data_IF_133195073506
#
_entry.id   IF_133195073506
#
_cell.length_a   1.000
_cell.length_b   1.000
_cell.length_c   1.000
_cell.angle_alpha   90.00
_cell.angle_beta   90.00
_cell.angle_gamma   90.00
#
_symmetry.space_group_name_H-M   'P 1'
#
loop_
_entity.id
_entity.type
_entity.pdbx_description
1 polymer ?
#
# COMPACT_ATOMS: atom_id res chain seq x y z
N UNK A 1 -12.21 -15.44 -0.90
CA UNK A 1 -11.60 -15.11 0.33
C UNK A 1 -10.64 -15.84 0.56
N UNK A 2 -9.16 -14.66 0.37
CA UNK A 2 -8.39 -14.91 -0.21
C UNK A 2 -7.40 -15.64 0.66
N UNK A 3 -6.36 -15.85 0.72
CA UNK A 3 -5.09 -16.44 1.85
C UNK A 3 -5.08 -15.35 3.29
N UNK A 4 -4.65 -13.99 2.70
CA UNK A 4 -4.96 -12.77 3.52
C UNK A 4 -5.50 -12.71 4.30
N UNK A 5 -7.22 -12.80 4.22
CA UNK A 5 -8.40 -12.66 5.07
C UNK A 5 -8.17 -14.24 6.24
N UNK A 6 -7.70 -15.20 5.86
CA UNK A 6 -7.82 -16.20 6.64
C UNK A 6 -5.82 -15.79 7.72
N UNK A 7 -5.41 -15.08 7.43
CA UNK A 7 -3.98 -14.68 8.62
C UNK A 7 -4.36 -14.23 9.73
N UNK A 8 -3.64 -14.50 11.00
CA UNK A 8 -4.07 -13.49 11.68
C UNK A 8 -3.49 -12.50 11.98
N UNK A 9 -3.93 -11.82 12.64
CA UNK A 9 -3.69 -10.12 12.38
C UNK A 9 -2.28 -9.81 13.07
N UNK A 10 -1.56 -10.76 13.64
CA UNK A 10 -0.27 -10.69 13.93
C UNK A 10 0.58 -10.88 12.87
N UNK A 11 0.28 -11.90 12.58
CA UNK A 11 1.12 -12.72 11.20
C UNK A 11 1.21 -11.77 9.80
N UNK A 12 0.11 -11.14 9.90
CA UNK A 12 -0.55 -9.91 8.71
C UNK A 12 0.35 -8.76 9.01
N UNK A 13 0.24 -8.25 10.32
CA UNK A 13 0.91 -7.18 10.46
C UNK A 13 2.29 -7.67 10.43
N UNK A 14 3.13 -8.26 10.91
CA UNK A 14 4.82 -8.89 10.20
C UNK A 14 4.92 -8.56 8.97
N UNK A 15 4.10 -8.98 7.93
CA UNK A 15 4.06 -9.39 6.89
C UNK A 15 4.10 -7.92 6.03
N UNK A 16 3.30 -6.91 6.52
CA UNK A 16 3.05 -5.54 6.30
C UNK A 16 4.45 -4.55 6.50
N UNK A 17 4.96 -4.96 7.71
CA UNK A 17 6.36 -4.53 8.19
C UNK A 17 7.19 -4.64 7.41
N UNK A 18 7.34 -6.12 6.77
CA UNK A 18 8.44 -6.80 6.21
C UNK A 18 8.58 -5.83 4.76
N UNK A 19 7.58 -5.88 4.54
CA UNK A 19 7.50 -5.03 3.20
C UNK A 19 7.26 -3.87 3.06
N UNK A 20 7.13 -2.92 4.19
CA UNK A 20 7.70 -1.74 4.44
C UNK A 20 8.76 -1.44 4.49
N UNK A 21 9.40 -2.29 5.33
CA UNK A 21 11.46 -2.30 5.13
C UNK A 21 11.96 -2.81 4.05
N UNK A 22 11.06 -2.96 3.38
CA UNK A 22 11.83 -3.70 1.57
C UNK A 22 11.77 -2.34 1.06
N UNK A 23 10.55 -1.41 1.31
CA UNK A 23 10.61 -0.29 0.52
C UNK A 23 11.03 0.84 0.97
N UNK A 24 11.54 1.36 2.49
CA UNK A 24 11.89 2.20 2.75
C UNK A 24 13.95 1.82 2.22
N UNK A 25 14.12 0.58 2.52
CA UNK A 25 15.19 0.03 1.99
C UNK A 25 15.68 0.19 0.19
N UNK A 26 14.70 -0.10 -0.66
CA UNK A 26 14.69 0.39 -2.08
C UNK A 26 14.93 2.08 -2.27
N UNK A 27 13.61 2.77 -1.31
CA UNK A 27 14.01 4.23 -1.12
C UNK A 27 15.72 4.68 -1.00
N UNK A 28 16.30 4.60 -0.06
CA UNK A 28 17.64 4.32 0.40
C UNK A 28 18.73 3.64 -1.07
N UNK A 29 18.29 3.07 -1.19
CA UNK A 29 19.04 2.35 -2.36
C UNK A 29 19.13 2.82 -3.59
N UNK A 30 18.11 4.05 -4.28
CA UNK A 30 18.04 4.39 -4.96
C UNK A 30 17.83 6.02 -5.12
N UNK A 31 18.46 6.47 -4.16
CA UNK A 31 17.75 8.11 -3.91
C UNK A 31 18.17 8.74 -5.04
N UNK A 32 19.31 8.25 -5.35
CA UNK A 32 20.27 9.35 -6.29
C UNK A 32 19.36 9.27 -7.93
N UNK A 33 19.17 8.15 -8.14
CA UNK A 33 18.39 7.66 -9.46
C UNK A 33 16.91 8.74 -10.07
N UNK A 34 17.03 8.94 -11.02
CA UNK A 34 15.97 10.33 -11.48
C UNK A 34 15.15 9.06 -12.40
N UNK A 35 13.91 9.17 -11.79
CA UNK A 35 12.92 7.86 -12.98
C UNK A 35 11.49 8.15 -12.12
N UNK A 36 10.83 7.82 -13.33
CA UNK A 36 9.29 8.18 -13.37
C UNK A 36 8.57 6.77 -12.66
N UNK A 37 9.48 5.81 -12.04
CA UNK A 37 8.74 4.78 -11.48
C UNK A 37 9.32 4.66 -10.14
N UNK A 38 9.84 5.79 -9.80
CA UNK A 38 10.09 5.63 -8.25
C UNK A 38 8.48 6.41 -7.51
N UNK A 39 7.54 7.17 -8.17
CA UNK A 39 6.56 7.33 -7.58
C UNK A 39 5.91 6.38 -7.36
N UNK A 40 6.10 5.34 -7.99
CA UNK A 40 5.27 3.69 -7.04
C UNK A 40 5.81 3.19 -6.18
N UNK A 41 6.87 3.45 -5.76
CA UNK A 41 7.79 3.01 -4.73
C UNK A 41 7.41 4.25 -3.95
N UNK A 42 7.34 5.12 -3.84
CA UNK A 42 7.07 6.83 -2.99
C UNK A 42 5.52 6.47 -2.25
N UNK A 43 4.78 6.14 -3.26
CA UNK A 43 3.25 5.74 -2.79
C UNK A 43 3.12 4.38 -2.19
N UNK A 44 3.76 3.08 -1.75
CA UNK A 44 3.43 2.01 -1.72
C UNK A 44 4.07 1.96 -0.16
N UNK A 45 4.70 2.71 0.55
CA UNK A 45 4.00 3.01 2.21
C UNK A 45 2.88 3.66 2.54
N UNK A 46 2.22 4.30 2.11
CA UNK A 46 1.02 4.81 2.37
C UNK A 46 0.03 4.05 2.32
N UNK A 47 0.22 3.36 1.19
CA UNK A 47 -0.89 1.87 1.28
C UNK A 47 -0.52 1.15 2.17
N UNK A 48 0.36 1.05 2.58
CA UNK A 48 0.44 -0.14 3.36
C UNK A 48 -0.21 0.11 5.04
N UNK A 49 0.42 1.06 5.53
CA UNK A 49 0.14 1.81 6.55
C UNK A 49 -1.35 1.93 6.60
N UNK A 50 -2.35 2.26 5.47
CA UNK A 50 -3.67 1.92 5.68
C UNK A 50 -4.27 0.44 5.34
N UNK A 51 -3.69 -0.23 4.88
CA UNK A 51 -4.24 -1.13 4.76
C UNK A 51 -3.71 -2.08 6.49
N UNK A 52 -2.83 -1.58 6.83
CA UNK A 52 -2.73 -2.16 8.63
C UNK A 52 -3.41 -1.49 9.27
N UNK A 53 -4.08 -0.17 9.65
CA UNK A 53 -5.09 0.53 10.15
C UNK A 53 -6.48 -0.15 9.89
N UNK A 54 -6.65 -0.34 8.75
CA UNK A 54 -8.03 -1.08 8.32
C UNK A 54 -8.40 -2.53 8.28
N UNK A 55 -7.11 -3.12 8.94
CA UNK A 55 -7.34 -4.69 9.32
C UNK A 55 -6.79 -4.79 10.92
N UNK A 56 -6.68 -4.07 11.46
CA UNK A 56 -6.88 -3.37 12.91
C UNK A 56 -7.92 -3.21 13.49
N UNK A 57 -8.84 -2.07 12.70
CA UNK A 57 -10.41 -1.90 12.56
C UNK A 57 -10.92 -2.85 12.24
N UNK A 58 -10.90 -3.65 11.12
CA UNK A 58 -11.50 -4.91 10.99
C UNK A 58 -11.70 -6.10 12.19
N UNK A 59 -10.41 -5.95 13.02
CA UNK A 59 -10.38 -7.03 13.97
C UNK A 59 -11.10 -6.50 15.08
N UNK A 60 -10.89 -5.10 15.76
CA UNK A 60 -11.05 -4.79 16.93
C UNK A 60 -12.36 -3.82 16.93
N UNK A 61 -12.88 -3.36 15.97
CA UNK A 61 -13.89 -2.81 15.99
C UNK A 61 -14.90 -2.89 14.49
N UNK A 62 -15.16 -3.45 13.99
CA UNK A 62 -15.94 -4.16 12.72
C UNK A 62 -17.03 -3.28 12.80
N UNK A 63 -18.27 -3.33 13.72
CA UNK A 63 -19.58 -2.98 13.41
C UNK A 63 -19.42 -1.60 13.67
N UNK A 64 -18.55 -0.68 13.58
CA UNK A 64 -18.36 0.78 13.94
C UNK A 64 -18.43 1.22 12.51
N UNK A 65 -18.80 3.05 12.60
CA UNK A 65 -18.93 3.48 11.84
C UNK A 65 -17.51 4.13 11.46
N UNK A 66 -16.65 4.11 11.91
CA UNK A 66 -15.18 4.04 11.69
C UNK A 66 -14.42 2.82 10.69
N UNK A 67 -15.20 1.68 11.04
CA UNK A 67 -15.19 0.64 9.90
C UNK A 67 -15.22 0.57 8.50
N UNK A 68 -16.41 1.04 8.27
CA UNK A 68 -17.22 1.49 6.74
C UNK A 68 -16.29 2.66 6.35
N UNK A 69 -15.72 3.91 7.51
CA UNK A 69 -14.83 5.24 6.69
C UNK A 69 -13.84 4.24 6.63
N UNK A 70 -12.86 3.80 7.06
CA UNK A 70 -11.66 2.90 6.85
C UNK A 70 -11.57 2.14 5.47
N UNK A 71 -12.85 1.34 5.26
CA UNK A 71 -12.71 0.39 4.05
C UNK A 71 -13.18 1.29 2.25
N UNK A 72 -13.84 2.38 2.74
CA UNK A 72 -13.86 3.36 1.61
C UNK A 72 -12.73 4.13 1.71
N UNK A 73 -11.57 4.70 2.24
CA UNK A 73 -10.16 5.01 2.59
C UNK A 73 -9.45 4.39 1.98
N UNK A 74 -9.74 2.94 2.11
CA UNK A 74 -8.75 2.00 1.56
C UNK A 74 -8.83 2.03 0.03
N UNK A 75 -9.98 1.93 -0.04
CA UNK A 75 -10.48 1.42 -1.63
C UNK A 75 -10.12 2.64 -2.60
N UNK A 76 -10.59 4.10 -1.81
CA UNK A 76 -10.09 5.65 -2.65
C UNK A 76 -7.92 5.33 -2.61
N UNK A 77 -7.99 5.08 -1.80
CA UNK A 77 -5.64 5.02 -1.93
C UNK A 77 -5.52 4.42 -3.14
N UNK A 78 -6.02 3.32 -2.76
CA UNK A 78 -5.94 1.75 -3.57
C UNK A 78 -6.55 2.38 -4.97
N UNK A 79 -7.54 2.76 -5.51
CA UNK A 79 -7.97 3.19 -6.62
C UNK A 79 -6.45 4.59 -7.38
N UNK A 80 -6.36 5.42 -6.45
CA UNK A 80 -5.20 6.75 -6.44
C UNK A 80 -3.89 5.90 -7.04
N UNK A 81 -3.60 4.77 -6.26
CA UNK A 81 -2.04 4.29 -6.30
C UNK A 81 -2.64 3.52 -7.94
N UNK A 82 -3.56 2.70 -8.50
CA UNK A 82 -3.67 2.31 -9.55
C UNK A 82 -3.60 3.28 -10.87
N UNK A 83 -3.78 4.15 -10.33
CA UNK A 83 -4.29 5.23 -11.77
C UNK A 83 -2.89 5.81 -11.75
N UNK A 84 -1.93 6.17 -10.42
CA UNK A 84 -0.74 6.70 -10.25
C UNK A 84 0.53 5.12 -11.31
N UNK A 85 0.17 4.43 -10.99
CA UNK A 85 1.10 2.94 -11.30
C UNK A 85 0.56 3.16 -13.12
N UNK A 86 -0.30 2.83 -13.74
CA UNK A 86 -0.66 3.24 -14.77
C UNK A 86 -0.17 4.26 -15.45
N UNK A 87 0.12 5.71 -15.29
CA UNK A 87 0.56 7.00 -15.57
C UNK A 87 2.22 7.08 -15.71
N UNK A 88 2.90 6.12 -14.51
CA UNK A 88 4.13 6.05 -14.36
C UNK A 88 4.29 5.09 -15.23
N UNK A 89 3.79 4.02 -15.72
CA UNK A 89 4.03 3.30 -16.53
C UNK A 89 4.11 3.53 -18.37
N UNK A 90 2.86 4.67 -18.12
CA UNK A 90 2.58 5.36 -19.76
C UNK A 90 4.34 5.99 -20.08
N UNK A 91 4.23 6.92 -19.21
CA UNK A 91 5.53 7.51 -19.36
C UNK A 91 6.83 6.65 -19.78
N UNK A 92 7.07 5.59 -18.97
CA UNK A 92 8.39 4.92 -18.79
C UNK A 92 8.30 4.90 -20.33
N UNK A 93 6.58 3.69 -21.16
CA UNK A 93 7.06 3.09 -22.07
C UNK A 93 6.84 4.86 -23.35
N UNK A 94 6.91 5.34 -23.33
CA UNK A 94 7.17 6.68 -24.09
C UNK A 94 8.75 6.84 -24.11
N UNK A 95 9.52 6.79 -22.77
CA UNK A 95 10.72 6.79 -22.92
C UNK A 95 11.59 6.19 -23.29
N UNK A 96 11.20 4.62 -23.83
CA UNK A 96 11.73 3.84 -23.74
C UNK A 96 11.65 3.55 -25.94
#
# INVERSE_FOLDING_TARGET
>A
MTIINSMDVPTYMIMLLVIFGMDVYAFIKYRKVKAPWKVIVYGNPVLLIVLAINRVIEEYAPDTHLYNVSFAVTLTIGGVYLVISFIAGYINKKRS
#
